data_IF_080395451664
#
_entry.id   IF_080395451664
#
_cell.length_a   1.000
_cell.length_b   1.000
_cell.length_c   1.000
_cell.angle_alpha   90.00
_cell.angle_beta   90.00
_cell.angle_gamma   90.00
#
_symmetry.space_group_name_H-M   'P 1'
#
loop_
_entity.id
_entity.type
_entity.pdbx_description
1 polymer ?
#
# COMPACT_ATOMS: atom_id res chain seq x y z
N UNK A 1 -34.62 -2.13 -33.98
CA UNK A 1 -33.83 -1.95 -32.59
C UNK A 1 -33.09 -2.77 -31.91
N UNK A 2 -31.67 -1.87 -32.18
CA UNK A 2 -30.65 -2.65 -31.38
C UNK A 2 -30.68 -3.14 -30.08
N UNK A 3 -31.10 -4.19 -29.65
CA UNK A 3 -30.99 -4.44 -28.28
C UNK A 3 -29.95 -3.79 -27.42
N UNK A 4 -29.45 -2.94 -27.15
CA UNK A 4 -28.69 -2.65 -25.65
C UNK A 4 -29.03 -3.20 -24.39
N UNK A 5 -27.72 -4.10 -24.72
CA UNK A 5 -27.81 -5.09 -23.41
C UNK A 5 -27.33 -4.27 -22.64
N UNK A 6 -28.61 -3.93 -21.46
CA UNK A 6 -27.95 -3.32 -20.11
C UNK A 6 -27.20 -4.66 -19.68
N UNK A 7 -25.62 -4.34 -19.44
CA UNK A 7 -24.87 -4.73 -18.52
C UNK A 7 -25.56 -4.72 -17.17
N UNK A 8 -25.63 -5.02 -16.54
CA UNK A 8 -26.46 -5.01 -14.63
C UNK A 8 -24.85 -4.54 -14.02
N UNK A 9 -25.10 -3.38 -13.61
CA UNK A 9 -24.39 -2.68 -12.79
C UNK A 9 -23.52 -3.73 -12.01
N UNK A 10 -22.06 -3.92 -11.24
CA UNK A 10 -22.13 -5.14 -10.70
C UNK A 10 -22.80 -4.58 -9.14
N UNK A 11 -22.78 -5.84 -8.44
CA UNK A 11 -24.34 -5.50 -7.01
C UNK A 11 -22.99 -4.95 -6.02
N UNK A 12 -21.67 -5.29 -6.27
CA UNK A 12 -20.67 -4.45 -4.98
C UNK A 12 -19.84 -3.84 -5.59
N UNK A 13 -19.49 -2.79 -6.36
CA UNK A 13 -18.98 -1.94 -6.68
C UNK A 13 -17.82 -1.37 -5.90
N UNK A 14 -16.43 -1.66 -5.72
CA UNK A 14 -15.53 -0.78 -4.83
C UNK A 14 -15.21 0.81 -5.38
N UNK A 15 -15.98 1.87 -5.11
CA UNK A 15 -15.64 3.39 -5.06
C UNK A 15 -14.42 4.03 -4.42
N UNK A 16 -13.23 3.69 -4.59
CA UNK A 16 -12.43 3.86 -3.38
C UNK A 16 -11.41 5.14 -4.00
N UNK A 17 -10.58 6.35 -2.50
CA UNK A 17 -9.83 6.91 -2.81
C UNK A 17 -9.22 6.94 -1.82
N UNK A 18 -7.71 7.38 -2.41
CA UNK A 18 -6.51 7.35 -1.65
C UNK A 18 -6.51 8.68 -1.01
N UNK A 19 -6.72 8.81 0.35
CA UNK A 19 -5.74 10.12 1.30
C UNK A 19 -4.73 9.86 1.37
N UNK A 20 -3.81 11.25 1.08
CA UNK A 20 -2.17 10.54 1.36
C UNK A 20 -1.86 11.77 2.30
N UNK A 21 -1.08 11.60 3.04
CA UNK A 21 0.00 12.80 4.27
C UNK A 21 0.85 12.94 3.61
N UNK A 22 1.74 12.39 2.27
CA UNK A 22 3.03 12.80 2.01
C UNK A 22 2.99 14.28 1.69
N UNK A 23 3.61 14.98 2.09
CA UNK A 23 3.74 16.19 1.49
C UNK A 23 2.57 17.31 2.49
N UNK A 24 1.50 16.90 2.72
CA UNK A 24 0.26 17.15 3.66
C UNK A 24 -0.76 17.67 1.77
N UNK A 25 -0.50 16.52 1.11
CA UNK A 25 -0.76 16.51 -0.32
C UNK A 25 -2.39 16.77 -0.06
N UNK A 26 -3.06 16.02 0.35
CA UNK A 26 -4.49 15.84 0.89
C UNK A 26 -4.96 16.24 2.31
N UNK A 27 -4.00 15.72 3.35
CA UNK A 27 -3.96 15.76 4.79
C UNK A 27 -2.57 15.05 5.22
N UNK A 28 -2.83 15.93 6.71
CA UNK A 28 -2.92 17.05 7.42
C UNK A 28 -2.62 18.21 6.06
N UNK A 29 -3.48 19.28 6.09
CA UNK A 29 -2.67 20.88 5.98
C UNK A 29 -2.33 21.58 7.44
N UNK A 30 -2.95 21.63 8.70
CA UNK A 30 -2.96 21.98 9.53
C UNK A 30 -1.97 21.30 10.72
N UNK A 31 -0.74 21.68 11.44
CA UNK A 31 0.27 21.06 12.31
C UNK A 31 -0.78 20.27 13.52
N UNK A 32 -1.47 19.59 14.28
CA UNK A 32 -1.78 19.46 15.60
C UNK A 32 -0.73 19.60 16.56
N UNK A 33 -0.75 21.09 17.52
CA UNK A 33 -0.16 21.72 17.94
C UNK A 33 -0.43 22.17 19.47
N UNK A 34 -1.62 22.72 19.68
CA UNK A 34 -2.62 23.20 19.97
C UNK A 34 -4.03 22.50 20.45
N UNK A 35 -4.91 22.62 21.11
CA UNK A 35 -6.59 22.18 20.89
C UNK A 35 -7.10 22.95 19.63
N UNK A 36 -7.37 23.93 19.50
CA UNK A 36 -7.16 24.77 18.35
C UNK A 36 -7.25 23.94 17.30
N UNK A 37 -5.65 23.51 16.84
CA UNK A 37 -5.00 23.17 15.63
C UNK A 37 -5.45 21.77 15.51
N UNK A 38 -5.78 20.85 16.97
CA UNK A 38 -5.57 19.72 16.90
C UNK A 38 -7.66 19.50 16.10
N UNK A 39 -8.71 20.46 16.46
CA UNK A 39 -9.84 20.58 16.22
C UNK A 39 -9.58 20.95 14.39
N UNK A 40 -8.95 21.63 13.79
CA UNK A 40 -8.95 22.18 12.61
C UNK A 40 -8.51 21.03 11.75
N UNK A 41 -7.06 20.29 12.38
CA UNK A 41 -6.98 19.03 11.62
C UNK A 41 -8.18 17.96 11.06
N UNK A 42 -8.88 17.54 12.33
CA UNK A 42 -9.92 17.01 12.20
C UNK A 42 -10.54 17.56 11.04
N UNK A 43 -10.82 18.98 11.25
CA UNK A 43 -12.11 19.30 10.69
C UNK A 43 -11.65 18.97 9.15
N UNK A 44 -10.61 19.23 9.28
CA UNK A 44 -9.81 19.19 6.99
C UNK A 44 -10.07 17.50 6.59
N UNK A 45 -10.00 16.43 7.91
CA UNK A 45 -10.13 14.78 7.15
C UNK A 45 -11.87 15.26 7.11
N UNK A 46 -12.70 14.99 8.14
CA UNK A 46 -14.14 15.66 7.80
C UNK A 46 -14.57 16.27 6.17
N UNK A 47 -14.01 17.24 6.47
CA UNK A 47 -14.58 17.88 4.87
C UNK A 47 -14.31 17.22 3.22
N UNK A 48 -12.93 16.57 3.79
CA UNK A 48 -12.67 15.01 2.72
C UNK A 48 -13.32 14.38 2.54
N UNK A 49 -14.03 13.67 3.26
CA UNK A 49 -14.88 12.76 3.71
C UNK A 49 -16.13 12.44 3.46
N UNK A 50 -16.97 14.21 3.43
CA UNK A 50 -18.09 14.44 3.29
C UNK A 50 -17.89 14.73 1.63
N UNK A 51 -16.70 15.08 1.08
CA UNK A 51 -16.94 15.51 -0.22
C UNK A 51 -16.71 14.14 -0.95
N UNK A 52 -16.13 13.14 -0.30
CA UNK A 52 -16.48 11.53 -0.88
C UNK A 52 -17.32 11.15 -0.83
N UNK A 53 -17.70 11.05 0.16
CA UNK A 53 -19.61 10.70 0.21
C UNK A 53 -19.76 11.01 -0.44
N UNK A 54 -20.44 12.74 -0.47
CA UNK A 54 -21.35 13.39 -2.06
C UNK A 54 -20.73 12.72 -3.38
N UNK A 55 -19.85 12.76 -3.29
CA UNK A 55 -19.33 12.21 -4.93
C UNK A 55 -19.48 10.44 -5.07
N UNK A 56 -20.38 9.65 -4.10
CA UNK A 56 -20.55 8.19 -3.97
C UNK A 56 -19.28 7.07 -4.03
N UNK A 57 -18.37 7.20 -3.45
CA UNK A 57 -17.56 6.98 -3.15
C UNK A 57 -17.55 6.17 -1.52
N UNK A 58 -16.97 4.73 -1.62
CA UNK A 58 -17.32 4.04 -0.59
C UNK A 58 -16.20 3.53 0.15
N UNK A 59 -15.28 3.57 -0.25
CA UNK A 59 -14.09 2.75 0.28
C UNK A 59 -13.07 3.79 0.24
N UNK A 60 -12.12 4.49 1.14
CA UNK A 60 -11.11 5.10 1.73
C UNK A 60 -9.51 4.59 1.83
N UNK A 61 -9.37 4.92 1.25
CA UNK A 61 -7.41 4.46 1.74
C UNK A 61 -6.59 5.27 2.50
N UNK A 62 -6.87 5.08 3.59
CA UNK A 62 -6.03 6.09 4.50
C UNK A 62 -4.71 5.76 4.40
N UNK A 63 -3.76 6.55 4.36
CA UNK A 63 -2.62 6.71 4.77
C UNK A 63 -1.55 6.45 6.29
N UNK A 64 -1.62 5.42 6.52
CA UNK A 64 -1.52 4.64 7.76
C UNK A 64 -0.21 4.93 8.22
N UNK A 65 1.14 4.37 7.07
CA UNK A 65 2.66 4.17 7.52
C UNK A 65 2.82 5.05 5.73
N UNK A 66 3.75 5.64 5.94
CA UNK A 66 4.54 6.57 5.09
C UNK A 66 6.03 6.08 4.85
N UNK A 67 6.83 6.01 5.31
CA UNK A 67 8.45 5.84 4.86
C UNK A 67 9.62 5.04 6.39
N UNK A 68 8.92 4.66 7.16
CA UNK A 68 9.18 3.98 8.55
C UNK A 68 8.80 5.05 9.44
N UNK A 69 7.89 5.63 9.71
CA UNK A 69 6.92 6.13 10.44
C UNK A 69 5.46 6.27 9.78
N UNK A 70 4.41 6.50 10.91
CA UNK A 70 2.99 6.17 11.36
C UNK A 70 1.78 7.16 11.75
N UNK A 71 1.15 7.09 10.99
CA UNK A 71 -0.07 8.20 11.42
C UNK A 71 -1.36 7.87 12.48
N UNK A 72 -0.63 6.85 13.37
CA UNK A 72 -1.09 6.55 14.87
C UNK A 72 -0.22 6.08 15.96
N UNK A 73 -0.65 5.76 16.77
CA UNK A 73 0.13 6.07 18.07
C UNK A 73 0.47 4.27 17.86
N UNK A 74 2.28 3.79 17.75
CA UNK A 74 2.71 2.92 17.49
C UNK A 74 4.03 2.69 18.94
N UNK A 75 3.89 1.34 18.95
CA UNK A 75 4.97 1.12 19.91
C UNK A 75 6.55 0.80 18.67
N UNK A 76 6.01 0.91 17.43
CA UNK A 76 7.17 -0.16 16.59
C UNK A 76 7.75 1.23 15.63
N UNK A 77 6.77 2.33 15.61
CA UNK A 77 7.11 3.10 14.55
C UNK A 77 6.98 4.61 14.86
N UNK A 78 7.88 5.46 14.97
CA UNK A 78 7.15 7.07 15.54
C UNK A 78 5.81 7.50 14.46
N UNK A 79 5.47 8.41 15.33
CA UNK A 79 4.72 9.45 14.62
C UNK A 79 5.43 10.61 13.39
N UNK A 80 4.93 10.37 12.25
CA UNK A 80 4.76 11.06 11.04
C UNK A 80 5.42 12.62 11.27
N UNK A 81 6.54 13.41 11.06
CA UNK A 81 6.26 14.69 11.54
C UNK A 81 5.37 16.09 10.96
N UNK A 82 4.44 14.97 9.80
CA UNK A 82 3.72 15.69 9.32
C UNK A 82 2.22 16.39 10.16
N UNK A 83 2.22 15.09 11.16
CA UNK A 83 0.99 16.16 12.04
C UNK A 83 1.25 16.73 13.56
N UNK A 84 2.61 17.01 13.35
CA UNK A 84 2.59 18.52 14.15
C UNK A 84 4.13 19.03 14.36
N UNK A 85 4.57 18.78 13.13
CA UNK A 85 5.75 19.51 12.32
C UNK A 85 7.26 18.85 12.98
N UNK A 86 7.46 17.86 14.43
CA UNK A 86 7.83 17.02 14.51
C UNK A 86 8.09 15.45 14.61
N UNK A 87 9.01 15.24 14.72
CA UNK A 87 8.87 13.67 14.06
C UNK A 87 8.64 12.78 16.06
N UNK A 88 8.13 12.00 15.53
CA UNK A 88 7.11 11.54 17.26
C UNK A 88 6.96 12.33 17.92
N UNK A 89 6.22 13.49 17.14
CA UNK A 89 5.49 14.44 18.08
C UNK A 89 3.81 13.87 18.13
N UNK A 90 3.45 13.61 19.36
CA UNK A 90 1.72 13.26 19.44
C UNK A 90 1.23 14.10 19.11
N UNK A 91 0.43 14.26 18.24
CA UNK A 91 -0.68 15.62 17.58
C UNK A 91 -2.10 15.47 18.69
N UNK A 92 -2.13 14.57 20.15
CA UNK A 92 -2.79 14.47 21.14
C UNK A 92 -4.24 13.83 21.06
N UNK A 93 -4.25 13.23 19.83
CA UNK A 93 -5.25 12.09 19.26
C UNK A 93 -4.70 11.03 18.42
N UNK A 94 -5.72 10.14 18.16
CA UNK A 94 -5.36 9.14 17.57
C UNK A 94 -5.70 9.54 16.07
N UNK A 95 -4.88 9.62 15.27
CA UNK A 95 -5.61 10.09 13.72
C UNK A 95 -5.97 8.68 12.93
N UNK A 96 -5.54 7.36 13.51
CA UNK A 96 -6.21 6.71 12.54
C UNK A 96 -7.41 5.82 13.04
N UNK A 97 -7.86 5.93 14.45
CA UNK A 97 -8.95 5.94 15.35
C UNK A 97 -9.83 6.15 14.51
N UNK A 98 -9.93 7.84 14.67
CA UNK A 98 -10.73 8.90 14.25
C UNK A 98 -10.62 8.88 12.74
N UNK A 99 -9.85 8.51 11.84
CA UNK A 99 -10.21 8.49 9.94
C UNK A 99 -11.77 7.26 10.53
N UNK A 100 -11.26 5.92 11.02
CA UNK A 100 -12.11 5.01 10.68
C UNK A 100 -13.70 5.02 11.37
N UNK A 101 -13.59 5.51 12.58
CA UNK A 101 -15.18 5.91 13.07
C UNK A 101 -15.38 7.20 12.01
N UNK A 102 -14.95 8.23 11.47
CA UNK A 102 -15.45 8.97 10.60
C UNK A 102 -15.37 8.33 9.13
N UNK A 103 -15.11 7.96 8.61
CA UNK A 103 -15.57 6.54 7.84
C UNK A 103 -16.79 6.01 7.66
N UNK A 104 -16.70 5.30 8.68
CA UNK A 104 -18.07 4.17 8.86
C UNK A 104 -19.63 5.02 9.39
N UNK A 105 -19.21 6.29 10.12
CA UNK A 105 -19.88 7.16 10.50
C UNK A 105 -21.01 7.27 8.71
N UNK A 106 -20.35 8.14 8.20
CA UNK A 106 -20.60 7.91 6.41
C UNK A 106 -20.70 6.48 5.76
N UNK A 107 -20.96 5.28 6.21
CA UNK A 107 -20.97 3.94 5.80
C UNK A 107 -20.06 3.94 4.82
N UNK A 108 -18.90 3.89 4.91
CA UNK A 108 -17.68 3.77 4.10
C UNK A 108 -16.86 3.06 4.96
N UNK A 109 -16.14 2.19 4.21
CA UNK A 109 -15.08 1.11 4.37
C UNK A 109 -13.57 1.96 4.50
N UNK A 110 -12.82 2.02 5.49
CA UNK A 110 -11.43 2.29 5.96
C UNK A 110 -10.32 1.37 6.05
N UNK A 111 -9.83 1.50 4.82
CA UNK A 111 -8.72 0.89 4.85
C UNK A 111 -7.30 1.14 4.94
N UNK A 112 -6.31 0.94 6.33
CA UNK A 112 -5.21 1.08 6.68
C UNK A 112 -4.19 0.93 5.19
N UNK A 113 -3.72 2.51 4.89
CA UNK A 113 -3.11 2.69 3.52
C UNK A 113 -1.21 2.09 4.17
N UNK A 114 -0.71 1.38 3.61
CA UNK A 114 1.00 1.10 4.10
C UNK A 114 1.63 1.22 3.19
N UNK A 115 2.70 2.38 3.33
CA UNK A 115 3.84 2.43 2.37
C UNK A 115 5.18 0.81 2.78
N UNK A 116 5.58 0.13 2.49
CA UNK A 116 5.91 -1.31 3.07
C UNK A 116 7.51 -1.49 2.78
N UNK A 117 8.02 -1.48 1.59
CA UNK A 117 9.40 -1.79 1.72
C UNK A 117 10.45 -0.33 1.47
N UNK A 118 9.86 0.74 1.09
CA UNK A 118 10.54 1.98 0.70
C UNK A 118 10.63 2.36 2.94
N UNK A 119 12.12 2.96 2.99
CA UNK A 119 12.25 3.99 4.12
C UNK A 119 12.21 5.30 4.37
N UNK A 120 12.57 5.79 2.64
CA UNK A 120 12.58 6.97 2.69
C UNK A 120 14.27 7.20 2.63
N UNK A 121 14.61 8.31 2.13
CA UNK A 121 15.56 9.09 1.59
C UNK A 121 16.80 9.28 3.40
N UNK A 122 18.22 9.22 3.14
CA UNK A 122 18.97 9.43 4.25
C UNK A 122 18.82 11.03 5.26
N UNK A 123 18.13 11.95 4.85
CA UNK A 123 17.76 12.76 5.22
C UNK A 123 16.55 12.20 6.18
N UNK A 124 15.38 11.76 5.54
CA UNK A 124 14.33 11.60 6.50
C UNK A 124 14.44 10.45 7.17
N UNK A 125 15.30 9.07 7.04
CA UNK A 125 16.21 8.41 8.25
C UNK A 125 17.36 9.11 9.10
N UNK A 126 17.33 9.79 8.63
CA UNK A 126 18.14 10.32 10.20
C UNK A 126 17.23 11.14 10.57
N UNK A 127 16.40 11.91 10.17
CA UNK A 127 15.34 12.54 10.93
C UNK A 127 14.78 11.65 12.23
N UNK A 128 14.50 10.68 11.62
CA UNK A 128 13.95 9.26 12.57
C UNK A 128 14.33 8.82 14.02
N UNK A 129 15.81 9.50 13.90
CA UNK A 129 16.85 9.52 15.33
C UNK A 129 16.88 7.79 15.44
N UNK A 130 17.17 7.66 17.18
CA UNK A 130 17.11 6.24 17.11
C UNK A 130 15.75 5.70 16.92
N UNK A 131 14.81 6.23 16.77
CA UNK A 131 13.69 5.02 16.93
C UNK A 131 13.61 4.65 15.13
N UNK A 132 14.67 5.02 14.04
CA UNK A 132 14.56 4.66 12.85
C UNK A 132 14.64 2.99 12.92
N UNK A 133 14.35 2.03 12.22
CA UNK A 133 14.18 0.47 11.62
C UNK A 133 15.89 0.51 11.84
N UNK A 134 16.61 1.39 10.53
CA UNK A 134 17.93 1.71 10.39
C UNK A 134 18.74 1.28 11.55
N UNK A 135 18.43 2.06 12.51
CA UNK A 135 19.08 1.77 13.84
C UNK A 135 19.07 0.82 14.75
N UNK A 136 17.63 0.55 14.89
CA UNK A 136 17.50 -0.96 15.39
C UNK A 136 17.21 -2.22 15.28
N UNK A 137 17.05 -1.99 13.51
CA UNK A 137 17.03 -3.68 13.17
C UNK A 137 18.06 -3.46 11.53
N UNK A 138 18.86 -3.48 12.04
CA UNK A 138 20.17 -3.04 10.63
C UNK A 138 20.51 -3.84 9.36
N UNK A 139 19.92 -5.33 10.17
CA UNK A 139 20.02 -6.20 9.04
C UNK A 139 18.92 -6.75 8.37
N UNK A 140 18.12 -6.21 8.67
CA UNK A 140 17.00 -5.85 7.44
C UNK A 140 16.73 -4.95 6.59
N UNK A 141 17.64 -4.03 6.55
CA UNK A 141 17.30 -2.54 5.88
C UNK A 141 18.69 -2.93 5.57
N UNK A 142 18.45 -2.24 3.97
CA UNK A 142 19.89 -1.78 3.00
C UNK A 142 19.86 -0.35 2.66
N UNK A 143 21.13 0.09 2.12
CA UNK A 143 21.20 1.60 1.54
C UNK A 143 21.21 1.46 0.28
N UNK A 144 20.20 2.15 -0.82
CA UNK A 144 20.35 2.04 -2.02
C UNK A 144 19.97 3.64 -2.75
N UNK A 145 21.05 3.54 -3.50
CA UNK A 145 21.16 5.14 -4.36
C UNK A 145 20.96 6.05 -2.67
N UNK A 146 20.10 6.50 -2.99
CA UNK A 146 19.98 7.54 -1.95
C UNK A 146 19.32 7.76 -1.08
N UNK A 147 18.29 6.67 -0.92
CA UNK A 147 17.30 5.78 -0.26
C UNK A 147 17.80 5.05 0.54
N UNK A 148 16.99 4.34 1.62
CA UNK A 148 16.97 2.85 2.38
C UNK A 148 15.34 2.27 2.24
N UNK A 149 15.80 1.07 2.51
CA UNK A 149 14.60 -0.25 2.22
C UNK A 149 15.03 -1.38 3.05
N UNK A 150 13.69 -1.66 3.58
CA UNK A 150 13.54 -2.86 4.08
C UNK A 150 13.82 -4.05 2.64
N UNK A 151 14.71 -5.00 3.07
CA UNK A 151 15.51 -5.98 2.20
C UNK A 151 14.37 -7.29 2.18
N UNK A 152 13.83 -7.53 1.17
CA UNK A 152 12.46 -8.62 0.77
C UNK A 152 13.01 -9.80 1.09
N UNK A 153 14.57 -9.99 0.77
CA UNK A 153 15.11 -11.11 0.97
C UNK A 153 15.56 -11.56 2.10
N UNK A 154 15.54 -11.18 3.06
CA UNK A 154 16.32 -11.45 4.54
C UNK A 154 15.07 -11.21 4.87
N UNK A 155 15.28 -12.42 5.73
CA UNK A 155 13.16 -13.78 6.74
C UNK A 155 12.75 -12.62 7.61
N UNK A 156 13.68 -11.66 8.31
CA UNK A 156 13.25 -10.70 9.07
C UNK A 156 12.31 -9.69 9.07
N UNK A 157 11.91 -9.29 7.32
CA UNK A 157 11.87 -8.59 7.02
C UNK A 157 10.13 -9.10 6.99
N UNK A 158 9.61 -9.68 6.56
CA UNK A 158 7.96 -10.29 6.81
C UNK A 158 7.66 -10.08 8.25
N UNK A 159 8.64 -10.38 8.62
CA UNK A 159 8.49 -10.59 10.39
C UNK A 159 7.90 -8.94 11.21
N UNK A 160 8.48 -8.80 10.43
CA UNK A 160 8.85 -6.64 10.95
C UNK A 160 7.67 -5.78 10.23
N UNK A 161 7.69 -6.50 8.80
CA UNK A 161 6.06 -6.27 8.45
C UNK A 161 4.76 -6.39 9.55
N UNK A 162 4.64 -7.79 9.72
CA UNK A 162 3.61 -8.28 10.70
C UNK A 162 3.75 -8.01 11.52
N UNK A 163 4.73 -7.25 12.24
CA UNK A 163 4.40 -6.34 13.52
C UNK A 163 3.72 -5.09 13.34
N UNK A 164 3.88 -4.61 12.48
CA UNK A 164 2.85 -3.39 12.04
C UNK A 164 1.31 -3.74 11.68
N UNK A 165 1.55 -4.43 10.87
CA UNK A 165 0.14 -4.77 10.11
C UNK A 165 -0.74 -5.51 11.46
N UNK A 166 -0.20 -6.45 12.45
CA UNK A 166 -0.84 -7.10 13.43
C UNK A 166 -1.17 -5.86 14.62
N UNK A 167 -0.08 -4.49 14.86
CA UNK A 167 -0.25 -3.55 15.63
C UNK A 167 -1.69 -2.89 15.07
N UNK A 168 -1.93 -2.37 13.85
CA UNK A 168 -3.00 -1.92 13.28
C UNK A 168 -4.61 -3.08 13.40
N UNK A 169 -4.39 -4.45 12.94
CA UNK A 169 -5.23 -5.11 12.81
C UNK A 169 -5.78 -5.24 14.06
N UNK A 170 -5.22 -5.72 14.98
CA UNK A 170 -6.01 -5.65 16.56
C UNK A 170 -5.67 -4.53 16.79
N UNK A 171 -5.81 -3.50 17.08
CA UNK A 171 -6.47 -2.53 17.57
C UNK A 171 -7.03 -1.74 17.27
N UNK A 172 -7.72 -1.57 15.71
CA UNK A 172 -8.54 -0.81 14.99
C UNK A 172 -9.58 -1.57 14.54
N UNK A 173 -10.72 -1.24 14.06
CA UNK A 173 -11.80 -1.44 13.33
C UNK A 173 -11.59 -1.11 11.61
N UNK A 174 -10.75 -1.41 11.43
CA UNK A 174 -9.96 -1.49 9.91
C UNK A 174 -11.07 -2.33 8.63
N UNK A 175 -11.72 -2.17 7.41
CA UNK A 175 -12.04 -3.03 6.94
C UNK A 175 -11.14 -3.44 6.25
N UNK A 176 -9.72 -3.24 5.99
CA UNK A 176 -8.52 -3.77 4.98
C UNK A 176 -7.18 -2.90 5.52
N UNK A 177 -6.33 -3.73 4.94
CA UNK A 177 -5.13 -3.12 5.27
C UNK A 177 -4.42 -3.20 3.47
N UNK A 178 -4.46 -2.04 3.33
CA UNK A 178 -3.63 -1.63 1.98
C UNK A 178 -2.17 -1.44 1.50
N UNK A 179 -1.75 -2.49 0.56
CA UNK A 179 0.19 -2.36 0.76
C UNK A 179 0.51 -1.60 -0.95
N UNK A 180 1.22 -0.88 -0.53
CA UNK A 180 2.17 -0.03 -1.42
C UNK A 180 3.64 0.05 -1.42
N UNK A 181 4.11 -0.15 -2.60
CA UNK A 181 5.57 -0.40 -2.75
C UNK A 181 5.84 -1.56 -2.28
N UNK A 182 4.81 -2.88 -2.73
CA UNK A 182 5.22 -4.17 -1.92
C UNK A 182 6.04 -5.00 -2.80
N UNK A 183 6.97 -4.22 -3.50
CA UNK A 183 7.77 -4.33 -4.55
C UNK A 183 9.27 -4.15 -4.52
N UNK A 184 10.23 -4.52 -4.97
CA UNK A 184 11.76 -4.07 -5.17
C UNK A 184 11.75 -2.86 -5.42
N UNK A 185 12.63 -2.06 -5.68
CA UNK A 185 13.30 -0.56 -6.14
C UNK A 185 12.89 -0.46 -7.64
N UNK A 186 12.84 0.96 -7.86
CA UNK A 186 12.96 0.72 -9.31
C UNK A 186 14.87 0.49 -9.62
N UNK A 187 14.96 -0.01 -11.03
CA UNK A 187 16.53 -0.90 -11.03
C UNK A 187 17.11 -1.70 -9.88
N UNK A 188 16.22 -2.76 -9.86
CA UNK A 188 16.39 -3.68 -8.99
C UNK A 188 17.36 -4.40 -9.15
N UNK A 189 17.93 -4.82 -10.35
CA UNK A 189 19.36 -5.84 -11.06
C UNK A 189 20.32 -5.28 -9.90
N UNK A 190 20.22 -3.96 -9.52
CA UNK A 190 21.50 -3.20 -8.49
C UNK A 190 21.72 -3.75 -7.08
N UNK A 191 20.15 -3.93 -6.72
CA UNK A 191 19.71 -3.84 -5.31
C UNK A 191 20.38 -4.48 -4.79
N UNK A 192 21.18 -3.72 -3.51
CA UNK A 192 22.96 -5.17 -2.78
C UNK A 192 22.07 -6.48 -1.58
N UNK A 193 21.28 -7.52 -2.36
CA UNK A 193 20.70 -8.70 -1.52
C UNK A 193 21.46 -9.40 -1.78
N UNK A 194 22.67 -9.47 -2.40
CA UNK A 194 23.55 -10.40 -2.73
C UNK A 194 23.90 -11.61 -1.84
N UNK A 195 24.25 -10.86 -1.34
CA UNK A 195 24.82 -11.66 0.28
C UNK A 195 23.29 -12.52 0.85
N UNK A 196 21.73 -12.12 0.94
CA UNK A 196 20.97 -12.83 1.02
C UNK A 196 20.72 -13.92 -0.07
N UNK A 197 20.91 -13.46 -1.03
CA UNK A 197 20.93 -14.43 -2.29
C UNK A 197 21.55 -16.06 -2.11
N UNK A 198 22.53 -15.74 -1.37
CA UNK A 198 24.19 -16.96 -1.62
C UNK A 198 23.56 -17.73 -0.28
N UNK A 199 22.89 -16.95 0.74
CA UNK A 199 22.17 -17.77 2.05
C UNK A 199 20.96 -18.53 1.68
N UNK A 200 20.45 -18.05 1.11
CA UNK A 200 18.36 -18.37 1.42
C UNK A 200 18.09 -17.99 -0.32
N UNK A 201 19.11 -18.54 -1.64
CA UNK A 201 18.40 -18.79 -2.74
C UNK A 201 17.88 -20.00 -3.20
N UNK A 202 18.91 -20.74 -3.08
CA UNK A 202 18.42 -22.63 -2.59
C UNK A 202 18.68 -22.78 -4.02
N UNK A 203 19.39 -23.08 -5.13
CA UNK A 203 19.00 -23.07 -6.24
C UNK A 203 18.00 -22.49 -7.35
N UNK A 204 17.56 -21.14 -6.81
CA UNK A 204 16.85 -20.54 -7.58
C UNK A 204 17.65 -19.34 -8.88
N UNK A 205 16.78 -19.10 -9.36
CA UNK A 205 17.56 -17.77 -9.86
C UNK A 205 17.43 -16.55 -8.90
N UNK A 206 18.36 -15.67 -9.22
CA UNK A 206 18.05 -13.99 -8.74
C UNK A 206 16.49 -13.44 -8.78
N UNK A 207 16.20 -13.66 -9.96
CA UNK A 207 14.72 -12.90 -10.60
C UNK A 207 13.74 -13.92 -9.81
N UNK A 208 13.63 -15.30 -9.46
CA UNK A 208 12.80 -15.97 -9.26
C UNK A 208 12.68 -16.12 -7.22
N UNK A 209 14.07 -16.01 -6.85
CA UNK A 209 14.43 -15.62 -5.31
C UNK A 209 13.53 -14.44 -4.92
N UNK A 210 13.76 -12.89 -5.87
CA UNK A 210 13.22 -11.71 -5.03
C UNK A 210 12.22 -12.23 -5.46
N UNK A 211 11.34 -12.56 -6.43
CA UNK A 211 9.72 -12.61 -6.37
C UNK A 211 9.29 -13.38 -5.55
N UNK A 212 9.83 -14.76 -5.15
CA UNK A 212 9.08 -15.43 -4.40
C UNK A 212 9.49 -14.54 -2.76
N UNK A 213 10.38 -13.62 -2.64
CA UNK A 213 10.21 -13.36 -1.58
C UNK A 213 9.17 -12.38 -1.28
N UNK A 214 8.84 -11.51 -2.27
CA UNK A 214 7.46 -10.77 -2.13
C UNK A 214 6.59 -11.25 -1.97
N UNK A 215 6.26 -12.70 -2.50
CA UNK A 215 5.15 -13.03 -2.28
C UNK A 215 5.02 -14.06 -0.96
N UNK A 216 6.52 -14.44 -0.61
CA UNK A 216 6.40 -14.89 0.62
C UNK A 216 5.75 -13.93 1.74
N UNK A 217 6.07 -12.77 1.58
CA UNK A 217 5.63 -11.16 2.32
C UNK A 217 4.26 -11.31 2.63
N UNK A 218 3.95 -11.35 1.71
CA UNK A 218 2.22 -11.18 1.41
C UNK A 218 1.70 -12.40 2.14
N UNK A 219 1.77 -13.58 1.64
CA UNK A 219 1.37 -15.15 1.78
C UNK A 219 1.31 -15.02 3.81
N UNK A 220 2.37 -14.48 4.53
CA UNK A 220 2.53 -14.39 5.51
C UNK A 220 2.01 -13.88 6.34
N UNK A 221 1.65 -12.41 5.53
CA UNK A 221 0.48 -11.34 6.07
C UNK A 221 -0.57 -11.76 5.57
N UNK A 222 -1.05 -12.26 4.85
CA UNK A 222 -2.46 -12.97 4.10
C UNK A 222 -2.56 -13.68 5.79
N UNK A 223 -2.12 -15.35 5.80
CA UNK A 223 -2.48 -15.92 6.66
C UNK A 223 -2.35 -15.34 8.15
N UNK A 224 -1.86 -14.55 8.90
CA UNK A 224 -1.75 -13.63 10.06
C UNK A 224 -3.01 -12.84 10.24
N UNK A 225 -3.54 -11.76 9.20
CA UNK A 225 -4.57 -11.40 9.24
C UNK A 225 -5.41 -11.81 9.32
N UNK A 226 -6.23 -13.29 8.63
CA UNK A 226 -6.52 -14.11 8.09
C UNK A 226 -7.23 -14.92 9.75
N UNK A 227 -6.41 -14.94 10.20
CA UNK A 227 -6.19 -15.64 11.13
C UNK A 227 -6.68 -15.01 12.91
N UNK A 228 -6.36 -13.32 12.59
CA UNK A 228 -6.82 -13.03 13.36
C UNK A 228 -8.35 -11.76 13.18
N UNK A 229 -8.65 -11.57 11.98
CA UNK A 229 -10.08 -11.28 11.70
C UNK A 229 -9.84 -11.62 10.16
N UNK A 230 -10.70 -12.53 9.81
CA UNK A 230 -10.88 -12.93 8.64
C UNK A 230 -11.83 -12.25 7.29
N UNK A 231 -12.86 -11.38 7.98
CA UNK A 231 -13.15 -10.42 7.15
C UNK A 231 -12.51 -8.91 6.48
N UNK A 232 -11.42 -8.71 7.64
CA UNK A 232 -10.63 -7.70 7.20
C UNK A 232 -9.63 -7.91 5.90
N UNK A 233 -9.97 -7.07 4.41
CA UNK A 233 -9.65 -7.29 3.19
C UNK A 233 -8.22 -6.90 3.35
N UNK A 234 -7.09 -7.57 2.16
CA UNK A 234 -6.00 -7.47 1.94
C UNK A 234 -5.92 -6.82 0.57
N UNK A 235 -5.04 -5.75 0.37
CA UNK A 235 -5.37 -4.92 -1.27
C UNK A 235 -3.79 -4.58 -1.38
N UNK A 236 -3.23 -4.48 -3.04
CA UNK A 236 -2.46 -3.74 -3.12
C UNK A 236 -2.62 -3.03 -4.24
N UNK A 237 -1.41 -2.06 -4.26
CA UNK A 237 -1.06 -1.00 -5.63
C UNK A 237 -0.02 -1.84 -6.35
N UNK A 238 -0.13 -2.85 -7.29
CA UNK A 238 1.13 -3.31 -8.18
C UNK A 238 1.13 -2.27 -9.30
N UNK A 239 2.16 -2.30 -9.64
CA UNK A 239 2.60 -1.27 -11.57
C UNK A 239 1.67 -1.70 -11.94
N UNK A 240 0.58 -0.88 -12.97
CA UNK A 240 -0.04 -1.13 -13.96
C UNK A 240 0.02 -2.08 -15.12
N UNK A 241 1.13 -2.51 -15.53
CA UNK A 241 1.22 -3.00 -16.51
C UNK A 241 2.18 -4.36 -15.58
N UNK A 242 1.79 -5.37 -15.75
CA UNK A 242 1.97 -6.92 -15.20
C UNK A 242 3.50 -7.09 -15.72
N UNK A 243 3.04 -7.75 -17.12
CA UNK A 243 4.48 -8.20 -18.35
C UNK A 243 4.09 -7.47 -19.72
N UNK A 244 4.61 -8.06 -20.22
CA UNK A 244 4.23 -7.88 -21.92
C UNK A 244 3.14 -8.55 -22.26
N UNK A 245 2.28 -7.80 -23.05
CA UNK A 245 1.23 -8.37 -23.69
C UNK A 245 1.41 -8.87 -24.97
N UNK A 246 0.90 -10.21 -25.56
CA UNK A 246 1.07 -10.60 -26.89
C UNK A 246 -0.02 -9.64 -27.87
N UNK A 247 -1.02 -8.90 -27.25
CA UNK A 247 -1.99 -8.48 -27.88
C UNK A 247 -1.16 -7.03 -28.68
N UNK A 248 -0.71 -6.29 -27.54
CA UNK A 248 0.07 -6.00 -28.42
C UNK A 248 1.60 -5.24 -27.91
N UNK A 249 2.33 -5.65 -28.56
CA UNK A 249 3.68 -5.01 -28.22
C UNK A 249 4.75 -4.27 -27.34
N UNK A 250 4.15 -4.42 -26.30
CA UNK A 250 4.53 -3.57 -25.25
C UNK A 250 6.20 -3.77 -24.01
N UNK A 251 6.68 -3.35 -24.48
CA UNK A 251 7.96 -3.68 -23.63
C UNK A 251 8.44 -2.54 -22.39
N UNK A 252 9.35 -2.53 -21.79
CA UNK A 252 9.37 -2.07 -20.43
C UNK A 252 9.28 -2.14 -19.20
N UNK A 253 9.14 -1.29 -18.22
CA UNK A 253 9.25 -1.08 -17.24
C UNK A 253 7.89 -2.23 -16.64
N UNK A 254 7.57 -3.06 -15.98
CA UNK A 254 6.77 -3.82 -15.29
C UNK A 254 6.70 -4.50 -14.01
N UNK A 255 5.38 -4.90 -13.73
CA UNK A 255 5.66 -5.49 -12.44
C UNK A 255 6.36 -7.04 -12.00
N UNK A 256 6.26 -7.78 -12.95
CA UNK A 256 7.06 -9.39 -12.61
C UNK A 256 8.09 -9.15 -12.72
N UNK A 257 8.80 -8.80 -13.89
CA UNK A 257 10.52 -8.47 -14.36
C UNK A 257 11.36 -7.59 -13.75
N UNK A 258 10.40 -6.65 -13.53
CA UNK A 258 11.39 -5.41 -13.22
C UNK A 258 11.74 -4.68 -11.94
N UNK A 259 10.64 -5.16 -10.97
CA UNK A 259 10.58 -4.86 -9.65
C UNK A 259 9.76 -6.03 -8.47
N UNK A 260 9.50 -7.72 -9.67
CA UNK A 260 9.59 -8.48 -8.62
C UNK A 260 7.96 -8.75 -7.81
N UNK A 261 7.44 -8.20 -8.95
CA UNK A 261 5.86 -8.26 -8.10
C UNK A 261 5.04 -9.55 -9.00
N UNK A 262 4.27 -10.03 -8.40
CA UNK A 262 3.55 -11.17 -8.84
C UNK A 262 2.19 -10.99 -8.63
N UNK A 263 1.21 -10.07 -8.78
CA UNK A 263 -0.45 -9.94 -7.85
C UNK A 263 -1.07 -11.07 -8.94
N UNK A 264 -0.75 -11.05 -9.67
CA UNK A 264 -1.80 -12.07 -10.20
C UNK A 264 -1.24 -13.51 -10.17
N UNK A 265 -0.39 -13.76 -9.79
CA UNK A 265 -0.16 -15.36 -8.47
C UNK A 265 -0.30 -15.05 -7.89
N UNK A 266 -0.67 -13.57 -6.72
CA UNK A 266 -1.27 -13.69 -5.06
C UNK A 266 -2.88 -13.77 -5.58
N UNK A 267 -3.31 -13.41 -6.69
CA UNK A 267 -4.89 -13.21 -6.98
C UNK A 267 -5.21 -15.00 -7.16
N UNK A 268 -4.49 -15.64 -8.11
CA UNK A 268 -4.35 -17.04 -8.35
C UNK A 268 -4.38 -17.62 -7.26
N UNK A 269 -3.28 -17.69 -5.82
CA UNK A 269 -3.27 -18.75 -4.68
C UNK A 269 -4.13 -18.24 -3.81
N UNK A 270 -5.09 -16.93 -3.96
CA UNK A 270 -5.96 -16.62 -3.12
C UNK A 270 -5.14 -16.09 -2.00
N UNK A 271 -4.36 -15.15 -2.32
CA UNK A 271 -3.43 -14.72 -1.09
C UNK A 271 -3.65 -13.01 -0.71
N UNK A 272 -4.39 -12.53 -2.13
CA UNK A 272 -4.76 -11.10 -1.93
C UNK A 272 -6.06 -11.10 -2.18
N UNK A 273 -7.31 -10.14 -1.51
CA UNK A 273 -8.28 -10.05 -1.60
C UNK A 273 -9.04 -9.37 -2.61
N UNK A 274 -7.95 -7.84 -2.59
CA UNK A 274 -8.26 -6.85 -3.95
C UNK A 274 -6.82 -6.83 -5.03
N UNK A 275 -6.82 -6.07 -5.86
CA UNK A 275 -5.92 -5.32 -6.57
C UNK A 275 -6.19 -4.01 -6.79
N UNK A 276 -4.83 -3.08 -6.81
CA UNK A 276 -5.86 -1.65 -7.26
C UNK A 276 -4.64 -1.64 -8.20
N UNK A 277 -4.69 -2.04 -9.73
CA UNK A 277 -3.25 -1.69 -10.30
C UNK A 277 -2.99 -0.35 -10.59
N UNK A 278 -1.95 0.58 -11.04
CA UNK A 278 -1.47 1.69 -10.56
C UNK A 278 -1.55 1.79 -12.50
N UNK A 279 -2.74 1.99 -12.77
CA UNK A 279 -2.64 2.39 -14.89
C UNK A 279 -2.84 4.33 -15.27
N UNK A 280 -2.10 4.50 -14.41
CA UNK A 280 -1.69 6.11 -14.87
C UNK A 280 -1.73 6.30 -16.32
N UNK A 281 -1.74 5.84 -17.42
CA UNK A 281 -1.47 5.79 -18.92
C UNK A 281 -2.84 5.81 -19.60
N UNK A 282 -2.36 6.16 -21.12
CA UNK A 282 -3.67 6.09 -21.88
C UNK A 282 -3.32 5.22 -22.73
N UNK A 283 -4.24 5.14 -23.55
CA UNK A 283 -4.69 4.46 -25.10
C UNK A 283 -4.18 3.23 -25.13
N UNK A 284 -3.34 2.97 -26.10
CA UNK A 284 -2.45 1.56 -25.84
C UNK A 284 -1.37 1.00 -24.81
N UNK A 285 -1.07 2.03 -24.30
CA UNK A 285 -0.25 1.70 -22.68
C UNK A 285 -1.20 1.22 -21.63
N UNK A 286 -2.47 1.51 -21.57
CA UNK A 286 -3.91 1.19 -20.83
C UNK A 286 -4.73 0.46 -21.06
N UNK A 287 -5.31 0.16 -22.48
CA UNK A 287 -5.99 -1.19 -22.93
C UNK A 287 -5.62 -2.33 -22.43
N UNK A 288 -4.18 -2.34 -23.33
CA UNK A 288 -3.89 -4.06 -23.24
C UNK A 288 -3.83 -4.40 -21.78
N UNK A 289 -3.09 -3.07 -20.73
CA UNK A 289 -3.28 -3.80 -19.71
C UNK A 289 -4.16 -4.21 -18.82
N UNK A 290 -5.38 -2.99 -19.14
CA UNK A 290 -6.64 -3.58 -18.20
C UNK A 290 -7.31 -4.57 -18.70
N UNK A 291 -7.95 -5.62 -19.73
CA UNK A 291 -7.81 -5.98 -20.55
C UNK A 291 -7.10 -7.35 -19.86
N UNK A 292 -5.49 -7.46 -19.76
CA UNK A 292 -5.43 -8.59 -19.55
C UNK A 292 -5.57 -8.58 -17.53
N UNK A 293 -5.64 -7.54 -16.86
CA UNK A 293 -5.97 -7.68 -15.67
C UNK A 293 -6.93 -8.29 -15.42
N UNK A 294 -8.54 -7.57 -15.78
CA UNK A 294 -9.70 -8.13 -16.07
C UNK A 294 -9.57 -9.93 -16.35
N UNK A 295 -9.16 -10.19 -17.41
CA UNK A 295 -8.89 -11.57 -17.92
C UNK A 295 -8.31 -12.88 -16.81
N UNK A 296 -7.17 -12.31 -16.47
CA UNK A 296 -6.45 -13.05 -15.08
C UNK A 296 -7.18 -12.82 -13.42
N UNK A 297 -7.69 -12.13 -13.46
CA UNK A 297 -8.63 -11.64 -11.80
C UNK A 297 -10.08 -12.25 -12.48
N UNK A 298 -10.60 -13.47 -13.07
CA UNK A 298 -11.96 -13.95 -13.80
C UNK A 298 -12.16 -15.28 -12.83
N UNK A 299 -11.69 -14.78 -11.70
CA UNK A 299 -12.18 -16.22 -10.87
C UNK A 299 -13.27 -15.69 -9.46
N UNK A 300 -13.50 -14.43 -9.56
CA UNK A 300 -14.51 -13.54 -8.70
C UNK A 300 -14.90 -12.72 -9.57
N UNK A 301 -16.82 -12.74 -9.21
CA UNK A 301 -17.70 -11.60 -10.16
C UNK A 301 -16.70 -10.28 -9.24
N UNK A 302 -16.54 -10.18 -8.45
CA UNK A 302 -15.89 -8.92 -7.26
C UNK A 302 -14.96 -8.11 -7.43
N UNK A 303 -14.07 -8.46 -8.79
CA UNK A 303 -12.96 -7.60 -8.86
C UNK A 303 -12.54 -6.47 -9.94
N UNK A 304 -13.64 -5.73 -9.44
CA UNK A 304 -13.64 -4.50 -10.48
C UNK A 304 -12.40 -3.69 -10.57
N UNK A 305 -11.11 -3.93 -11.23
CA UNK A 305 -9.86 -2.73 -11.00
C UNK A 305 -10.48 -1.02 -11.61
N UNK A 306 -10.45 -0.35 -10.66
CA UNK A 306 -10.55 0.99 -10.37
C UNK A 306 -9.41 1.60 -11.45
N UNK A 307 -10.14 2.14 -12.49
CA UNK A 307 -8.87 2.96 -13.32
C UNK A 307 -8.67 4.36 -13.14
N UNK A 308 -7.83 4.79 -11.91
CA UNK A 308 -7.57 6.06 -11.43
C UNK A 308 -7.73 6.67 -12.55
N UNK A 309 -7.90 7.69 -13.80
CA UNK A 309 -7.48 8.69 -14.16
C UNK A 309 -7.69 9.62 -13.64
N UNK A 310 -6.92 10.39 -12.98
CA UNK A 310 -6.41 11.56 -12.58
C UNK A 310 -5.86 12.64 -13.63
N UNK A 311 -7.17 13.28 -14.18
CA UNK A 311 -6.87 14.92 -14.74
C UNK A 311 -5.91 15.87 -13.80
N UNK A 312 -5.31 15.69 -14.25
CA UNK A 312 -4.84 17.52 -13.39
C UNK A 312 -5.02 18.46 -14.49
#
# INVERSE_FOLDING_TARGET
>A
FPFLSMVAQPKHEVRAAWVTAVYGLDWPRTRATTPQTIRKQKEELIDILDKLKAANFNTVLFQTRTRGDVLYPSAIEPFNSILTGKTGGNPGYDPLAFAVEECHKRGMECHAWMVTIPLGNKKHVASLGSQSVTKRMKDICVPYKNEYFLNPGHPGTKEYLMKLVREVVSRYDIDGVHFDYLRYPENAPLFPDKYDFRRYGKGRTLDQWRRDNISEIVRYIYKGVKAMKPWVKLSASPVGKYRDTSRYPSRGWNAFFTVYQDPQGWLGEGIMDQIYPMMYFQGNSFYPFALDWQEQSNRSEEHTSELQSRQV
#
